data_IF_866177835045
#
_entry.id   IF_866177835045
#
_cell.length_a   1.000
_cell.length_b   1.000
_cell.length_c   1.000
_cell.angle_alpha   90.00
_cell.angle_beta   90.00
_cell.angle_gamma   90.00
#
_symmetry.space_group_name_H-M   'P 1'
#
loop_
_entity.id
_entity.type
_entity.pdbx_description
1 polymer ?
#
# COMPACT_ATOMS: atom_id res chain seq x y z
N UNK A 1 -2.78 16.34 -6.47
CA UNK A 1 -1.55 15.54 -6.55
C UNK A 1 -2.31 14.20 -6.37
N UNK A 2 -1.88 12.83 -7.62
CA UNK A 2 -2.76 11.78 -7.37
C UNK A 2 -1.73 10.81 -7.31
N UNK A 3 -1.71 9.60 -6.94
CA UNK A 3 -1.12 8.57 -6.42
C UNK A 3 -1.21 7.67 -7.86
N UNK A 4 -0.59 7.22 -8.30
CA UNK A 4 -0.57 6.12 -9.29
C UNK A 4 -0.10 4.74 -9.31
N UNK A 5 0.07 3.97 -9.95
CA UNK A 5 0.16 2.49 -9.62
C UNK A 5 1.53 2.19 -11.10
N UNK A 6 2.58 2.34 -10.61
CA UNK A 6 4.17 2.03 -11.44
C UNK A 6 3.86 0.05 -11.71
N UNK A 7 3.83 -0.60 -12.76
CA UNK A 7 4.20 -1.85 -12.80
C UNK A 7 5.11 -2.16 -13.30
N UNK A 8 5.94 -2.79 -13.11
CA UNK A 8 6.88 -3.47 -14.28
C UNK A 8 6.15 -5.13 -14.83
N UNK A 9 6.46 -4.95 -16.25
CA UNK A 9 6.01 -5.70 -16.74
C UNK A 9 7.05 -7.15 -17.23
N UNK A 10 8.11 -7.06 -16.47
CA UNK A 10 8.93 -8.15 -16.78
C UNK A 10 8.89 -9.39 -15.43
N UNK A 11 9.21 -8.40 -14.12
CA UNK A 11 9.06 -9.21 -12.71
C UNK A 11 7.82 -9.47 -12.16
N UNK A 12 6.76 -9.17 -12.74
CA UNK A 12 5.35 -8.86 -12.37
C UNK A 12 5.39 -8.33 -10.98
N UNK A 13 5.98 -7.08 -10.93
CA UNK A 13 5.47 -6.08 -9.36
C UNK A 13 4.96 -5.02 -9.63
N UNK A 14 4.47 -4.29 -8.97
CA UNK A 14 3.95 -3.38 -9.04
C UNK A 14 4.10 -2.59 -7.44
N UNK A 15 4.11 -1.15 -7.63
CA UNK A 15 4.37 -0.14 -6.46
C UNK A 15 3.54 1.34 -6.35
N UNK A 16 2.76 1.85 -5.70
CA UNK A 16 2.92 3.02 -5.83
C UNK A 16 3.56 4.05 -6.21
N UNK A 17 3.43 4.87 -6.95
CA UNK A 17 3.92 6.29 -7.54
C UNK A 17 3.55 7.27 -6.97
N UNK A 18 3.96 8.81 -6.56
CA UNK A 18 3.44 10.00 -6.68
C UNK A 18 3.68 10.89 -7.86
N UNK A 19 2.60 10.82 -9.06
CA UNK A 19 2.60 11.51 -10.14
C UNK A 19 2.60 12.62 -10.21
N UNK A 20 3.30 13.27 -9.22
CA UNK A 20 3.65 14.96 -9.40
C UNK A 20 5.41 14.93 -9.31
N UNK A 21 5.93 13.91 -8.24
CA UNK A 21 7.10 13.71 -7.99
C UNK A 21 8.17 12.29 -8.55
N UNK A 22 7.34 11.77 -8.86
CA UNK A 22 7.80 10.40 -9.77
C UNK A 22 8.62 9.77 -8.88
N UNK A 23 8.06 9.86 -7.44
CA UNK A 23 8.87 9.04 -6.41
C UNK A 23 7.74 7.36 -5.85
N UNK A 24 8.72 6.26 -6.22
CA UNK A 24 7.70 5.53 -5.29
C UNK A 24 7.58 4.98 -4.17
N UNK A 25 6.66 4.84 -3.33
CA UNK A 25 6.41 4.51 -1.76
C UNK A 25 5.83 3.08 -1.76
N UNK A 26 5.72 2.92 -0.14
CA UNK A 26 4.58 1.82 0.44
C UNK A 26 5.63 0.22 -0.10
N UNK A 27 4.84 -0.81 0.05
CA UNK A 27 4.95 -1.84 -0.50
C UNK A 27 4.85 -2.75 -1.63
N UNK A 28 5.60 -3.16 -1.76
CA UNK A 28 5.85 -3.52 -3.51
C UNK A 28 4.81 -5.44 -3.48
N UNK A 29 4.23 -4.68 -4.57
CA UNK A 29 2.78 -5.84 -4.37
C UNK A 29 3.81 -6.95 -5.89
N UNK A 30 2.80 -8.01 -5.42
CA UNK A 30 3.15 -9.03 -6.50
C UNK A 30 1.62 -9.57 -6.88
N UNK A 31 1.76 -10.93 -7.90
CA UNK A 31 0.77 -11.70 -8.06
C UNK A 31 0.56 -12.61 -7.16
N UNK A 32 -0.96 -12.75 -6.80
CA UNK A 32 -1.54 -13.09 -6.17
C UNK A 32 -3.26 -13.74 -6.11
N UNK A 33 -3.45 -14.63 -5.83
CA UNK A 33 -4.64 -15.47 -5.85
C UNK A 33 -5.20 -14.92 -7.54
N UNK A 34 -4.56 -15.24 -8.52
CA UNK A 34 -5.20 -15.06 -10.15
C UNK A 34 -5.35 -13.82 -10.12
N UNK A 35 -4.93 -12.53 -9.13
CA UNK A 35 -5.19 -11.05 -9.52
C UNK A 35 -3.45 -10.53 -9.70
N UNK A 36 -3.48 -10.31 -10.61
CA UNK A 36 -1.84 -9.49 -11.31
C UNK A 36 -1.11 -8.16 -10.16
N UNK A 37 -0.43 -8.03 -10.68
CA UNK A 37 0.44 -6.93 -9.11
C UNK A 37 -0.26 -5.48 -9.10
N UNK A 38 -0.60 -5.02 -10.10
CA UNK A 38 -1.57 -4.38 -10.39
C UNK A 38 -2.64 -4.37 -9.73
N UNK A 39 -3.37 -5.17 -10.00
CA UNK A 39 -4.63 -5.67 -9.56
C UNK A 39 -4.93 -5.44 -8.19
N UNK A 40 -3.97 -6.03 -7.64
CA UNK A 40 -3.47 -6.24 -6.02
C UNK A 40 -3.83 -4.73 -5.49
N UNK A 41 -2.52 -3.86 -5.94
CA UNK A 41 -2.29 -2.44 -5.59
C UNK A 41 -3.45 -2.03 -5.87
N UNK A 42 -4.10 -2.32 -6.67
CA UNK A 42 -5.65 -1.19 -6.77
C UNK A 42 -6.38 -1.79 -5.88
N UNK A 43 -6.63 -2.96 -5.25
CA UNK A 43 -7.23 -3.56 -4.60
C UNK A 43 -7.04 -2.86 -2.82
N UNK A 44 -5.75 -2.79 -3.23
CA UNK A 44 -5.06 -2.26 -1.89
C UNK A 44 -5.66 -1.42 -1.76
N UNK A 45 -5.48 -0.21 -2.62
CA UNK A 45 -5.66 1.02 -2.73
C UNK A 45 -6.85 1.15 -2.61
N UNK A 46 -8.02 0.65 -2.98
CA UNK A 46 -9.48 0.67 -2.50
C UNK A 46 -10.00 0.55 -1.44
N UNK A 47 -9.52 -0.81 -0.30
CA UNK A 47 -9.41 -1.11 0.32
C UNK A 47 -8.80 -0.16 1.99
N UNK A 48 -7.75 0.53 1.72
CA UNK A 48 -7.60 1.60 2.18
C UNK A 48 -8.62 2.63 2.55
N UNK A 49 -8.54 3.39 4.09
CA UNK A 49 -9.83 4.27 4.17
C UNK A 49 -9.49 5.96 3.83
N UNK A 50 -8.26 5.78 3.82
CA UNK A 50 -7.22 7.42 3.23
C UNK A 50 -6.70 7.11 2.11
N UNK A 51 -6.21 8.46 1.53
CA UNK A 51 -4.70 8.68 0.37
C UNK A 51 -3.85 7.64 1.12
N UNK A 52 -3.02 7.03 0.67
CA UNK A 52 -1.78 6.14 1.20
C UNK A 52 -0.88 6.79 1.70
N UNK A 53 -0.93 8.37 0.89
CA UNK A 53 0.65 9.27 1.42
C UNK A 53 0.02 10.06 2.75
N UNK A 54 -1.27 9.55 3.30
CA UNK A 54 -1.31 10.07 4.48
C UNK A 54 -1.02 9.17 5.70
N UNK A 55 -0.30 8.31 5.19
CA UNK A 55 0.22 6.77 6.45
C UNK A 55 1.67 6.62 6.31
N UNK A 56 2.35 6.50 7.28
CA UNK A 56 4.06 6.58 6.92
C UNK A 56 4.33 4.82 6.53
N UNK A 57 4.96 4.99 6.17
CA UNK A 57 5.14 3.37 5.45
C UNK A 57 5.64 2.16 6.19
N UNK A 58 5.96 2.02 7.54
CA UNK A 58 5.49 1.14 8.37
C UNK A 58 4.14 0.80 8.65
N UNK A 59 3.23 2.16 8.32
CA UNK A 59 1.53 1.27 8.80
C UNK A 59 1.35 0.52 7.31
N UNK A 60 1.46 1.23 5.95
CA UNK A 60 1.35 0.91 5.22
C UNK A 60 1.84 -0.41 5.02
N UNK A 61 2.86 -0.84 5.50
CA UNK A 61 3.70 -2.18 5.19
C UNK A 61 2.97 -2.83 5.94
N UNK A 62 2.56 -2.71 7.38
CA UNK A 62 1.63 -3.75 8.23
C UNK A 62 0.04 -4.17 7.90
N UNK A 63 -0.60 -3.02 7.13
CA UNK A 63 -2.15 -2.98 6.80
C UNK A 63 -1.64 -3.90 5.07
N UNK A 64 -0.29 -3.53 4.51
CA UNK A 64 -0.97 -4.63 3.29
C UNK A 64 -0.65 -6.05 4.08
N UNK A 65 0.42 -6.02 4.85
CA UNK A 65 0.17 -7.93 5.57
C UNK A 65 -1.37 -8.01 6.44
N UNK A 66 -1.71 -7.19 6.69
CA UNK A 66 -3.70 -7.01 6.83
C UNK A 66 -4.40 -7.31 5.54
N UNK A 67 -4.46 -6.90 4.78
CA UNK A 67 -4.86 -6.57 3.54
C UNK A 67 -4.64 -8.28 3.01
N UNK A 68 -3.19 -8.93 2.67
CA UNK A 68 -3.12 -10.17 2.52
C UNK A 68 -3.60 -11.23 3.41
N UNK A 69 -4.14 -11.21 4.67
CA UNK A 69 -4.54 -11.75 5.41
C UNK A 69 -6.13 -11.74 5.15
N UNK A 70 -6.68 -11.10 4.86
CA UNK A 70 -8.16 -10.79 4.82
C UNK A 70 -8.50 -10.95 3.33
N UNK A 71 -7.78 -10.83 2.07
CA UNK A 71 -7.88 -11.14 0.87
C UNK A 71 -8.80 -12.56 0.33
N UNK A 72 -8.88 -13.74 1.02
CA UNK A 72 -9.81 -15.16 0.97
C UNK A 72 -11.30 -14.76 1.42
N UNK A 73 -11.61 -13.67 1.68
CA UNK A 73 -13.04 -13.17 1.98
C UNK A 73 -13.18 -11.32 2.11
N UNK A 74 -12.72 -10.49 1.83
CA UNK A 74 -12.35 -9.23 2.27
C UNK A 74 -13.26 -8.62 2.82
N UNK A 75 -13.12 -8.09 4.09
CA UNK A 75 -13.78 -7.52 5.23
C UNK A 75 -12.82 -6.06 4.91
N UNK A 76 -13.34 -4.77 5.01
CA UNK A 76 -12.94 -3.72 4.98
C UNK A 76 -11.96 -3.71 6.80
N UNK A 77 -10.44 -2.77 6.58
CA UNK A 77 -10.23 -2.59 7.90
C UNK A 77 -10.48 -1.33 7.80
N UNK A 78 -10.29 -1.03 9.57
CA UNK A 78 -9.61 0.11 10.21
C UNK A 78 -8.36 0.01 10.67
N UNK A 79 -7.01 0.24 9.55
CA UNK A 79 -6.11 0.57 10.06
C UNK A 79 -5.99 1.94 10.86
N UNK A 80 -5.88 1.87 11.65
CA UNK A 80 -5.12 2.76 12.78
C UNK A 80 -3.83 3.58 12.61
N UNK A 81 -4.01 5.09 12.70
CA UNK A 81 -3.09 5.82 12.28
C UNK A 81 -1.51 5.73 13.65
N UNK A 82 -0.75 5.39 13.38
CA UNK A 82 0.51 5.20 14.24
C UNK A 82 0.54 6.71 14.67
N UNK A 83 0.81 6.82 15.92
CA UNK A 83 1.34 8.30 16.31
C UNK A 83 2.58 7.73 16.27
N UNK A 84 3.61 8.37 15.12
CA UNK A 84 5.35 8.29 15.59
C UNK A 84 5.44 9.62 16.54
N UNK A 85 5.46 9.35 17.97
CA UNK A 85 5.88 9.73 19.25
C UNK A 85 7.42 9.72 18.97
N UNK A 86 8.33 10.10 17.93
CA UNK A 86 9.72 10.10 18.61
C UNK A 86 10.07 11.42 19.30
N UNK A 87 9.94 10.89 20.92
CA UNK A 87 10.66 11.57 21.95
C UNK A 87 12.54 11.49 21.68
N UNK A 88 13.19 12.64 21.11
CA UNK A 88 14.81 12.68 21.12
C UNK A 88 14.93 12.55 22.07
N UNK A 89 16.03 11.96 23.07
CA UNK A 89 16.47 12.33 24.35
C UNK A 89 17.31 13.32 24.11
N UNK A 90 17.72 14.08 25.40
CA UNK A 90 18.60 15.27 25.09
C UNK A 90 19.57 15.00 25.95
#
# INVERSE_FOLDING_TARGET
MGVGILCDKHDEHACFVCNTTEWAFGPVFDEREGLSASEVAEKFLEWLPLDPREYADNVLEKGYGDFLAALPGIVKAELEQGDDDDETDD
#
